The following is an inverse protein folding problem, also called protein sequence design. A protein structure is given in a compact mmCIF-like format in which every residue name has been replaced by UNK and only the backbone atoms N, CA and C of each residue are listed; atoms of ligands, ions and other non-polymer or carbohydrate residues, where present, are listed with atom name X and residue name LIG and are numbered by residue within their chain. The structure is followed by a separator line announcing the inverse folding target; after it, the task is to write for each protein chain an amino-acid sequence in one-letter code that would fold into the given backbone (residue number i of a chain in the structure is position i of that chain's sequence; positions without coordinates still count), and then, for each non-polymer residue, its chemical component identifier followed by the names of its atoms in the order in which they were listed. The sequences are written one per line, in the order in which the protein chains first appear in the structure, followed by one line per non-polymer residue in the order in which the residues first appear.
data_IF_892773526078
#
_entry.id   IF_892773526078
#
_cell.length_a   1.000
_cell.length_b   1.000
_cell.length_c   1.000
_cell.angle_alpha   90.00
_cell.angle_beta   90.00
_cell.angle_gamma   90.00
#
_symmetry.space_group_name_H-M   'P 1'
#
loop_
_entity.id
_entity.type
_entity.pdbx_description
1 polymer ?
#
# COMPACT_ATOMS: atom_id res chain seq x y z
N UNK A 1 37.93 -18.32 63.56
CA UNK A 1 36.84 -18.45 62.74
C UNK A 1 35.92 -17.43 61.75
N UNK A 2 36.95 -17.19 60.98
CA UNK A 2 36.17 -15.88 60.36
C UNK A 2 36.49 -15.82 58.84
N UNK A 3 36.81 -16.70 58.17
CA UNK A 3 36.97 -17.00 56.55
C UNK A 3 35.31 -17.83 56.41
N UNK A 4 35.08 -18.70 56.94
CA UNK A 4 33.49 -19.33 56.31
C UNK A 4 32.77 -18.04 55.78
N UNK A 5 32.80 -16.70 56.63
CA UNK A 5 31.51 -16.22 56.46
C UNK A 5 31.42 -15.24 54.99
N UNK A 6 32.50 -14.91 54.57
CA UNK A 6 32.86 -14.22 53.92
C UNK A 6 32.76 -15.22 52.27
N UNK A 7 32.62 -16.84 52.43
CA UNK A 7 32.55 -17.16 51.19
C UNK A 7 30.78 -17.23 50.76
N UNK A 8 29.86 -17.04 52.00
CA UNK A 8 28.80 -16.97 51.83
C UNK A 8 27.87 -16.03 51.25
N UNK A 9 28.51 -15.00 52.10
CA UNK A 9 28.07 -13.58 51.06
C UNK A 9 28.19 -13.13 49.42
N UNK A 10 29.58 -13.87 49.35
CA UNK A 10 29.52 -14.11 47.77
C UNK A 10 28.92 -14.86 46.73
N UNK A 11 28.62 -16.39 47.58
CA UNK A 11 27.81 -17.15 47.02
C UNK A 11 25.97 -16.78 46.64
N UNK A 12 25.98 -15.82 47.71
CA UNK A 12 24.63 -15.33 47.93
C UNK A 12 24.05 -14.24 46.86
N UNK A 13 25.09 -13.40 46.72
CA UNK A 13 25.41 -12.25 46.17
C UNK A 13 25.29 -12.75 43.65
N UNK A 14 25.76 -13.48 44.11
CA UNK A 14 26.38 -13.86 43.04
C UNK A 14 24.92 -14.63 42.11
N UNK A 15 23.90 -15.30 43.11
CA UNK A 15 22.82 -16.25 42.86
C UNK A 15 21.84 -15.47 42.81
N UNK A 16 21.79 -14.51 43.07
CA UNK A 16 20.90 -13.14 42.88
C UNK A 16 20.91 -12.02 41.71
N UNK A 17 22.49 -11.92 41.31
CA UNK A 17 22.71 -11.47 40.09
C UNK A 17 22.43 -12.13 38.95
N UNK A 18 22.70 -12.98 38.90
CA UNK A 18 22.29 -14.64 38.06
C UNK A 18 20.74 -14.75 37.89
N UNK A 19 20.18 -14.41 38.97
CA UNK A 19 18.77 -15.07 38.65
C UNK A 19 17.76 -13.88 38.49
N UNK A 20 18.34 -12.33 38.20
CA UNK A 20 17.73 -11.23 38.25
C UNK A 20 18.60 -10.84 36.30
N UNK A 21 19.36 -11.18 35.87
CA UNK A 21 20.07 -11.81 34.56
C UNK A 21 19.21 -12.59 33.36
N UNK A 22 18.82 -13.86 34.19
CA UNK A 22 17.89 -14.98 33.75
C UNK A 22 16.41 -14.28 33.66
N UNK A 23 15.91 -13.77 34.65
CA UNK A 23 14.69 -13.06 34.43
C UNK A 23 14.59 -11.70 33.65
N UNK A 24 14.95 -11.12 33.53
CA UNK A 24 15.47 -9.93 32.50
C UNK A 24 15.70 -9.90 31.16
N UNK A 25 16.67 -10.53 30.97
CA UNK A 25 17.72 -11.33 29.64
C UNK A 25 16.59 -11.54 28.44
N UNK A 26 15.17 -12.30 28.86
CA UNK A 26 14.10 -12.63 28.10
C UNK A 26 13.13 -11.42 27.84
N UNK A 27 13.00 -10.81 28.99
CA UNK A 27 11.95 -9.52 28.64
C UNK A 27 12.67 -8.42 28.25
N UNK A 28 13.57 -8.16 27.97
CA UNK A 28 15.03 -7.17 27.20
C UNK A 28 14.98 -7.78 25.60
N UNK A 29 15.22 -8.50 25.95
CA UNK A 29 15.34 -9.36 24.18
C UNK A 29 14.20 -9.60 23.63
N UNK A 30 12.93 -9.47 24.44
CA UNK A 30 11.26 -10.16 23.59
C UNK A 30 10.88 -8.66 23.46
N UNK A 31 11.20 -7.59 24.17
CA UNK A 31 11.02 -6.13 23.55
C UNK A 31 12.01 -5.86 22.66
N UNK A 32 13.34 -6.09 22.32
CA UNK A 32 13.98 -5.74 21.15
C UNK A 32 13.61 -6.20 20.16
N UNK A 33 13.21 -7.77 20.31
CA UNK A 33 12.87 -8.42 19.19
C UNK A 33 11.48 -8.02 18.88
N UNK A 34 10.54 -7.19 19.42
CA UNK A 34 8.90 -6.60 18.99
C UNK A 34 9.24 -5.90 18.59
N UNK A 35 9.97 -4.84 18.92
CA UNK A 35 10.14 -3.33 18.40
C UNK A 35 10.93 -3.64 17.14
N UNK A 36 11.53 -4.46 16.76
CA UNK A 36 12.29 -4.72 15.27
C UNK A 36 11.44 -5.30 14.04
N UNK A 37 10.46 -6.50 15.09
CA UNK A 37 9.72 -6.93 14.25
C UNK A 37 8.13 -5.70 14.33
N UNK A 38 8.30 -4.94 15.34
CA UNK A 38 7.17 -3.97 14.63
C UNK A 38 7.80 -2.99 13.55
N UNK A 39 8.50 -2.57 13.22
CA UNK A 39 9.75 -1.63 12.59
C UNK A 39 9.67 -2.30 11.20
N UNK A 40 10.16 -3.61 11.08
CA UNK A 40 10.32 -3.85 9.49
C UNK A 40 8.69 -4.44 9.18
N UNK A 41 7.32 -4.49 10.07
CA UNK A 41 6.50 -4.17 9.57
C UNK A 41 5.98 -3.24 8.84
N UNK A 42 6.06 -2.13 9.57
CA UNK A 42 5.94 -0.70 9.20
C UNK A 42 6.82 -0.32 7.75
N UNK A 43 7.74 -0.59 7.76
CA UNK A 43 9.05 -0.54 6.77
C UNK A 43 7.89 -1.03 5.23
N UNK A 44 7.50 -2.67 5.52
CA UNK A 44 6.87 -3.62 4.43
C UNK A 44 5.64 -2.58 4.13
N UNK A 45 4.76 -2.16 5.29
CA UNK A 45 4.10 -1.24 4.72
C UNK A 45 3.89 0.00 3.81
N UNK A 46 4.67 0.76 4.83
CA UNK A 46 5.33 1.91 3.92
C UNK A 46 5.81 1.49 2.30
N UNK A 47 6.76 0.60 1.88
CA UNK A 47 7.02 0.20 0.48
C UNK A 47 5.98 -0.22 0.20
N UNK A 48 4.81 -0.84 0.36
CA UNK A 48 3.31 -0.91 -0.46
C UNK A 48 3.00 0.05 -0.75
N UNK A 49 2.77 1.02 0.41
CA UNK A 49 1.66 1.80 -0.23
C UNK A 49 2.75 3.13 -0.81
N UNK A 50 4.11 3.16 -1.15
CA UNK A 50 5.15 3.90 -2.35
C UNK A 50 4.85 3.18 -3.31
N UNK A 51 4.61 1.87 -3.89
CA UNK A 51 4.75 1.03 -4.84
C UNK A 51 3.05 1.45 -5.18
N UNK A 52 1.90 1.42 -4.46
CA UNK A 52 0.62 1.60 -4.85
C UNK A 52 0.91 2.78 -5.43
N UNK A 53 1.62 3.82 -4.67
CA UNK A 53 1.44 5.28 -5.27
C UNK A 53 2.28 5.13 -6.94
N UNK A 54 3.41 4.46 -6.75
CA UNK A 54 4.12 4.58 -7.87
C UNK A 54 3.00 4.12 -9.22
N UNK A 55 2.43 3.11 -8.96
CA UNK A 55 1.83 2.44 -10.16
C UNK A 55 0.85 3.29 -10.72
N UNK A 56 -0.03 3.71 -9.18
CA UNK A 56 -1.13 4.35 -9.86
C UNK A 56 -0.76 5.74 -10.32
N UNK A 57 0.50 6.38 -10.77
CA UNK A 57 0.79 7.39 -10.95
C UNK A 57 0.94 6.88 -12.68
N UNK A 58 2.22 5.92 -12.70
CA UNK A 58 2.53 5.19 -14.05
C UNK A 58 1.66 5.00 -15.26
N UNK A 59 0.59 3.94 -14.14
CA UNK A 59 -0.60 4.21 -15.51
C UNK A 59 -1.17 5.14 -15.93
N UNK A 60 -2.07 6.30 -15.00
CA UNK A 60 -2.30 6.99 -15.28
C UNK A 60 -1.63 8.31 -16.34
N UNK A 61 -0.03 8.09 -16.31
CA UNK A 61 0.52 9.17 -17.26
C UNK A 61 0.68 8.53 -18.24
N UNK A 62 0.46 7.01 -18.83
CA UNK A 62 0.59 6.13 -19.81
C UNK A 62 -0.81 6.10 -20.24
N UNK A 63 -1.52 6.00 -19.80
CA UNK A 63 -2.95 6.62 -20.22
C UNK A 63 -3.38 8.06 -20.88
N UNK A 64 -2.76 8.98 -20.01
CA UNK A 64 -2.40 10.40 -20.68
C UNK A 64 -1.87 10.36 -22.41
N UNK A 65 -1.02 9.72 -22.23
CA UNK A 65 -0.33 9.89 -23.16
C UNK A 65 -0.79 9.12 -24.39
N UNK A 66 -2.00 8.20 -24.19
CA UNK A 66 -2.58 7.03 -25.26
C UNK A 66 -3.58 8.14 -25.57
N UNK A 67 -4.16 8.94 -24.64
CA UNK A 67 -5.35 9.67 -24.71
C UNK A 67 -4.78 10.64 -25.83
N UNK A 68 -3.46 11.58 -25.33
CA UNK A 68 -3.09 12.92 -26.12
C UNK A 68 -2.71 12.14 -28.00
N UNK A 69 -2.53 10.95 -27.61
CA UNK A 69 -2.01 10.12 -28.87
C UNK A 69 -2.98 10.10 -30.24
N UNK A 70 -4.54 9.51 -29.74
CA UNK A 70 -5.65 9.35 -29.89
C UNK A 70 -5.90 11.05 -30.39
N UNK A 71 -6.39 11.39 -29.43
CA UNK A 71 -6.65 13.39 -30.28
C UNK A 71 -5.89 13.64 -31.14
N UNK A 72 -4.46 13.30 -31.35
CA UNK A 72 -3.61 13.31 -32.32
C UNK A 72 -3.54 13.01 -33.47
N UNK A 73 -4.29 11.68 -33.67
CA UNK A 73 -4.59 10.35 -34.61
C UNK A 73 -3.31 9.78 -34.95
N UNK A 74 -2.72 9.77 -33.72
CA UNK A 74 -1.00 8.75 -34.01
C UNK A 74 -2.05 7.49 -33.33
N UNK A 75 -0.83 6.80 -33.52
CA UNK A 75 -0.80 5.16 -33.22
C UNK A 75 -0.90 4.79 -31.94
N UNK A 76 -1.91 4.05 -31.39
CA UNK A 76 -1.91 3.96 -29.76
C UNK A 76 -1.43 2.44 -29.41
N UNK A 77 -0.56 1.73 -28.94
CA UNK A 77 -0.64 1.04 -28.54
C UNK A 77 -1.31 0.67 -26.73
N UNK A 78 -2.79 -0.24 -27.19
CA UNK A 78 -3.56 0.08 -26.12
C UNK A 78 -2.94 -1.68 -25.49
N UNK A 79 -2.50 -2.43 -26.24
CA UNK A 79 -2.28 -3.74 -25.43
C UNK A 79 -0.88 -4.56 -24.93
N UNK A 80 0.23 -3.23 -24.97
CA UNK A 80 1.61 -3.55 -24.82
C UNK A 80 1.93 -2.98 -23.32
N UNK A 81 2.16 -1.64 -23.27
CA UNK A 81 2.26 -0.78 -21.87
C UNK A 81 1.43 -0.46 -21.25
N UNK A 82 0.01 -0.17 -21.61
CA UNK A 82 -1.06 0.27 -21.10
C UNK A 82 -1.60 -1.55 -20.05
N UNK A 83 -1.62 -2.45 -20.85
CA UNK A 83 -1.81 -3.29 -20.02
C UNK A 83 -1.27 -4.03 -18.92
N UNK A 84 0.37 -3.75 -19.17
CA UNK A 84 1.02 -4.28 -18.13
C UNK A 84 0.90 -3.64 -16.98
N UNK A 85 1.05 -2.07 -17.03
CA UNK A 85 1.05 -1.04 -16.38
C UNK A 85 -0.32 -1.41 -15.39
N UNK A 86 -1.81 -1.37 -15.89
CA UNK A 86 -2.91 -1.84 -15.77
C UNK A 86 -2.88 -3.25 -14.57
N UNK A 87 -1.83 -4.04 -15.16
CA UNK A 87 -2.10 -5.31 -14.29
C UNK A 87 -0.95 -5.00 -12.97
N UNK A 88 -0.03 -4.11 -13.33
CA UNK A 88 0.98 -4.01 -12.03
C UNK A 88 0.24 -3.41 -10.99
N UNK A 89 -0.79 -2.24 -11.73
CA UNK A 89 -1.11 -1.61 -10.61
C UNK A 89 -2.37 -2.27 -9.93
N UNK A 90 -3.21 -3.08 -10.10
CA UNK A 90 -4.35 -3.88 -10.13
C UNK A 90 -2.86 -4.98 -8.89
N UNK A 91 -2.02 -5.71 -9.38
CA UNK A 91 -1.56 -6.80 -8.38
C UNK A 91 -0.69 -6.06 -7.18
N UNK A 92 -0.19 -4.36 -7.15
CA UNK A 92 0.01 -4.13 -6.37
C UNK A 92 -1.13 -3.38 -5.43
N UNK A 93 -2.41 -2.82 -6.01
CA UNK A 93 -3.73 -2.82 -5.19
C UNK A 93 -4.15 -4.25 -4.28
N UNK A 94 -4.51 -5.46 -5.12
CA UNK A 94 -4.74 -6.79 -4.20
C UNK A 94 -3.46 -6.93 -3.03
N UNK A 95 -2.64 -6.58 -3.45
CA UNK A 95 -1.24 -6.79 -2.06
C UNK A 95 -1.80 -5.77 -1.18
N UNK A 96 -1.88 -4.73 -1.21
CA UNK A 96 -2.42 -3.41 -0.45
C UNK A 96 -3.97 -4.00 0.11
N UNK A 97 -4.84 -4.17 -0.30
CA UNK A 97 -6.03 -5.08 0.27
C UNK A 97 -6.25 -6.27 1.20
N UNK A 98 -5.25 -6.77 0.46
CA UNK A 98 -4.82 -8.32 1.23
C UNK A 98 -4.17 -8.44 2.66
N UNK A 99 -2.66 -7.66 2.35
CA UNK A 99 -2.09 -7.30 3.78
C UNK A 99 -1.46 -5.83 4.10
N UNK A 100 -2.58 -4.91 4.28
CA UNK A 100 -2.19 -3.68 4.83
C UNK A 100 -2.19 -2.24 4.14
N UNK A 101 -3.26 -2.14 3.51
CA UNK A 101 -4.14 -0.73 3.72
C UNK A 101 -4.94 -0.89 4.70
N UNK A 102 -4.98 -1.26 5.90
CA UNK A 102 -5.73 -0.75 7.86
C UNK A 102 -5.18 0.37 7.52
N UNK A 103 -6.81 0.96 6.35
CA UNK A 103 -7.37 2.30 6.79
C UNK A 103 -7.90 2.17 8.42
N UNK A 104 -7.09 2.31 9.16
CA UNK A 104 -7.51 2.01 10.76
C UNK A 104 -9.19 2.49 11.04
N UNK A 105 -10.20 1.92 10.30
CA UNK A 105 -11.20 1.73 10.82
C UNK A 105 -11.64 0.26 10.76
N UNK A 106 -10.92 -0.78 10.84
CA UNK A 106 -10.89 -2.11 10.98
C UNK A 106 -9.75 -3.04 11.15
N UNK A 107 -10.10 -3.28 12.73
CA UNK A 107 -9.12 -4.68 13.05
C UNK A 107 -10.41 -5.46 13.14
N UNK A 108 -10.56 -6.13 11.96
CA UNK A 108 -10.21 -7.53 12.00
C UNK A 108 -9.51 -8.59 11.13
N UNK A 109 -8.83 -9.71 11.53
CA UNK A 109 -8.36 -10.92 10.83
C UNK A 109 -9.14 -11.11 9.25
N UNK A 110 -8.28 -11.71 8.20
CA UNK A 110 -8.90 -12.19 7.29
C UNK A 110 -10.05 -13.65 7.21
N UNK A 111 -10.84 -13.44 8.29
CA UNK A 111 -11.89 -14.31 8.95
C UNK A 111 -13.11 -13.70 8.75
N UNK A 112 -13.27 -12.14 8.33
CA UNK A 112 -14.43 -11.85 8.46
C UNK A 112 -14.78 -11.20 7.31
N UNK A 113 -14.32 -11.34 5.85
CA UNK A 113 -14.76 -11.32 4.96
C UNK A 113 -16.48 -11.20 4.20
N UNK A 114 -17.57 -11.78 5.20
CA UNK A 114 -19.12 -11.47 5.19
C UNK A 114 -19.33 -10.45 5.84
N UNK A 115 -19.33 -9.25 5.30
CA UNK A 115 -20.43 -8.14 5.82
C UNK A 115 -20.21 -6.75 6.06
N UNK A 116 -18.77 -5.93 5.63
CA UNK A 116 -18.89 -5.10 5.84
C UNK A 116 -18.70 -4.20 4.76
N UNK A 117 -19.42 -2.98 4.66
CA UNK A 117 -19.24 -2.04 3.68
C UNK A 117 -17.65 -1.46 2.91
N UNK A 118 -17.48 -1.59 2.31
CA UNK A 118 -15.71 -1.17 2.05
C UNK A 118 -15.39 0.06 2.62
N UNK A 119 -14.24 0.34 3.05
CA UNK A 119 -13.91 1.47 3.38
C UNK A 119 -14.16 2.49 2.56
N UNK A 120 -13.59 3.93 2.18
CA UNK A 120 -14.02 4.80 1.44
C UNK A 120 -12.50 4.96 0.47
N UNK A 121 -11.48 4.16 1.37
CA UNK A 121 -10.24 4.68 0.73
C UNK A 121 -10.16 3.32 -0.32
N UNK A 122 -11.03 1.80 -0.32
CA UNK A 122 -10.90 0.64 -0.84
C UNK A 122 -11.82 1.27 -2.21
N UNK A 123 -12.93 1.63 -1.85
CA UNK A 123 -13.72 2.16 -2.71
C UNK A 123 -13.21 3.12 -3.66
N UNK A 124 -12.04 4.08 -3.45
CA UNK A 124 -11.25 4.61 -4.35
C UNK A 124 -10.29 3.74 -4.90
N UNK A 125 -9.69 2.86 -4.68
CA UNK A 125 -8.90 2.12 -5.46
C UNK A 125 -9.18 1.18 -6.45
N UNK A 126 -10.60 0.46 -5.58
CA UNK A 126 -12.11 -0.01 -6.70
C UNK A 126 -12.27 0.95 -7.81
N UNK A 127 -12.61 1.94 -7.43
CA UNK A 127 -13.04 3.12 -8.44
C UNK A 127 -12.10 3.40 -9.65
N UNK A 128 -10.87 3.71 -9.20
CA UNK A 128 -9.45 4.02 -10.24
C UNK A 128 -9.42 2.49 -11.20
N UNK A 129 -9.09 1.58 -10.49
CA UNK A 129 -8.68 0.05 -11.10
C UNK A 129 -10.61 0.10 -12.03
N UNK A 130 -11.16 0.47 -11.80
CA UNK A 130 -12.35 0.58 -12.77
C UNK A 130 -12.33 1.47 -14.23
N UNK A 131 -12.17 2.45 -13.50
CA UNK A 131 -12.49 4.04 -14.51
C UNK A 131 -10.75 3.67 -15.39
N UNK A 132 -9.95 3.36 -14.70
CA UNK A 132 -8.55 2.95 -15.51
C UNK A 132 -8.72 2.00 -16.33
N UNK A 133 -9.68 1.21 -16.26
CA UNK A 133 -9.93 -0.17 -17.74
C UNK A 133 -11.28 0.02 -18.40
N UNK A 134 -12.41 1.06 -18.00
CA UNK A 134 -12.99 1.95 -18.55
C UNK A 134 -12.26 2.61 -19.52
N UNK A 135 -11.31 4.03 -19.31
CA UNK A 135 -10.33 4.42 -20.12
C UNK A 135 -9.92 3.92 -21.44
N UNK A 136 -9.01 2.55 -20.66
CA UNK A 136 -8.40 1.91 -22.03
C UNK A 136 -9.74 1.15 -22.61
N UNK A 137 -10.64 0.58 -22.46
CA UNK A 137 -11.61 0.20 -23.33
C UNK A 137 -12.17 0.98 -24.59
N UNK A 138 -12.14 2.54 -23.89
CA UNK A 138 -13.00 3.51 -24.66
C UNK A 138 -12.00 4.39 -25.56
N UNK A 139 -10.66 4.07 -25.00
CA UNK A 139 -9.43 4.62 -26.39
C UNK A 139 -9.92 3.42 -27.36
N UNK A 140 -9.53 2.41 -26.98
CA UNK A 140 -9.49 1.08 -28.01
C UNK A 140 -10.65 1.14 -29.11
N UNK A 141 -11.77 1.42 -28.32
CA UNK A 141 -13.09 2.01 -29.32
C UNK A 141 -13.32 3.08 -30.02
N UNK A 142 -12.57 4.39 -29.41
CA UNK A 142 -12.37 5.56 -30.23
C UNK A 142 -10.99 5.33 -31.22
N UNK A 143 -10.23 4.42 -31.55
CA UNK A 143 -9.23 4.05 -32.15
C UNK A 143 -9.87 3.10 -33.55
N UNK A 144 -10.60 2.54 -33.16
CA UNK A 144 -11.76 1.45 -34.45
C UNK A 144 -12.91 2.53 -34.71
N UNK A 145 -13.04 3.87 -34.36
CA UNK A 145 -14.59 4.23 -34.83
C UNK A 145 -13.97 5.71 -35.57
N UNK A 146 -14.83 6.14 -36.95
CA UNK A 146 -14.95 7.44 -37.56
C UNK A 146 -15.70 8.25 -37.29
N UNK A 147 -15.89 9.35 -37.22
CA UNK A 147 -16.52 10.63 -37.57
C UNK A 147 -16.96 11.01 -36.29
N UNK A 148 -18.57 11.28 -36.81
CA UNK A 148 -19.36 11.46 -35.18
C UNK A 148 -18.95 10.45 -34.00
N UNK A 149 -18.84 9.09 -34.18
CA UNK A 149 -18.87 8.03 -33.54
C UNK A 149 -17.39 8.05 -32.57
N UNK A 150 -16.67 8.48 -33.04
CA UNK A 150 -14.88 8.95 -32.76
C UNK A 150 -15.13 9.70 -31.71
N UNK A 151 -15.94 10.94 -32.23
CA UNK A 151 -15.74 12.11 -31.09
C UNK A 151 -16.89 11.77 -30.04
N UNK A 152 -17.43 11.10 -30.03
CA UNK A 152 -18.30 10.32 -28.74
C UNK A 152 -17.64 9.26 -27.97
N UNK A 153 -16.78 8.61 -28.36
CA UNK A 153 -16.57 7.75 -27.57
C UNK A 153 -14.43 8.28 -26.89
N UNK A 154 -14.40 9.17 -27.69
CA UNK A 154 -13.10 9.99 -27.66
C UNK A 154 -13.78 10.91 -26.01
N UNK A 155 -14.49 11.59 -25.82
CA UNK A 155 -15.23 12.20 -24.67
C UNK A 155 -15.68 11.32 -23.66
N UNK A 156 -16.16 10.28 -23.83
CA UNK A 156 -15.99 8.92 -22.63
C UNK A 156 -14.89 9.30 -22.56
N UNK A 157 -13.86 8.55 -23.27
CA UNK A 157 -12.03 8.17 -22.66
C UNK A 157 -12.04 9.53 -21.66
N UNK A 158 -12.41 10.85 -22.43
CA UNK A 158 -11.53 11.86 -21.50
C UNK A 158 -12.34 12.11 -20.15
N UNK A 159 -13.93 12.12 -20.42
CA UNK A 159 -14.31 11.53 -18.95
C UNK A 159 -14.07 10.32 -17.51
N UNK A 160 -13.90 9.37 -18.47
CA UNK A 160 -13.26 8.44 -17.40
C UNK A 160 -11.99 8.68 -17.25
N UNK A 161 -11.09 9.01 -17.33
CA UNK A 161 -10.10 9.25 -17.04
C UNK A 161 -9.74 10.71 -15.99
N UNK A 162 -10.68 11.90 -16.05
CA UNK A 162 -10.89 12.50 -14.82
C UNK A 162 -11.39 11.57 -13.89
N UNK A 163 -12.16 10.73 -14.04
CA UNK A 163 -12.47 10.00 -12.83
C UNK A 163 -11.55 9.04 -11.90
N UNK A 164 -10.56 8.30 -12.82
CA UNK A 164 -9.38 7.99 -12.85
C UNK A 164 -8.83 8.42 -11.81
N UNK A 165 -8.28 10.24 -12.66
CA UNK A 165 -7.60 10.87 -11.74
C UNK A 165 -8.06 11.36 -10.23
N UNK A 166 -9.51 12.08 -10.24
CA UNK A 166 -10.30 12.32 -8.97
C UNK A 166 -10.08 10.66 -8.01
N UNK A 167 -10.05 9.25 -8.69
CA UNK A 167 -10.07 8.57 -7.78
C UNK A 167 -8.58 8.43 -7.05
N UNK A 168 -7.69 8.56 -7.62
CA UNK A 168 -6.22 8.70 -7.56
C UNK A 168 -6.08 9.69 -6.37
N UNK A 169 -6.28 11.09 -6.99
CA UNK A 169 -6.61 11.85 -5.70
C UNK A 169 -6.75 11.81 -4.53
N UNK A 170 -7.78 11.23 -4.51
CA UNK A 170 -8.64 10.72 -3.11
C UNK A 170 -7.61 9.67 -2.62
N UNK A 171 -7.49 8.59 -3.26
CA UNK A 171 -6.78 7.50 -2.84
C UNK A 171 -5.16 7.77 -2.21
N UNK A 172 -4.19 9.39 -2.72
CA UNK A 172 -3.05 9.58 -2.50
C UNK A 172 -3.08 10.24 -1.09
N UNK A 173 -4.40 11.51 -0.99
CA UNK A 173 -4.54 11.76 0.25
C UNK A 173 -4.40 10.99 1.86
N UNK A 174 -5.13 9.66 1.51
CA UNK A 174 -5.12 8.81 2.51
C UNK A 174 -3.56 7.77 2.07
N UNK A 175 -2.94 7.41 1.37
CA UNK A 175 -1.60 7.04 1.66
C UNK A 175 -0.86 7.73 2.30
N UNK A 176 -0.57 9.19 1.57
CA UNK A 176 0.08 10.43 2.75
C UNK A 176 -0.15 10.55 3.81
N UNK A 177 -1.39 10.68 4.45
CA UNK A 177 -1.56 10.43 5.93
C UNK A 177 -0.81 9.04 6.58
N UNK A 178 -1.17 8.04 6.09
CA UNK A 178 -1.12 6.51 6.69
C UNK A 178 0.73 6.71 6.63
N UNK A 179 1.68 7.19 5.25
CA UNK A 179 3.01 6.94 4.93
C UNK A 179 3.88 7.61 6.49
N UNK A 180 2.83 9.29 6.29
CA UNK A 180 3.29 10.07 7.68
C UNK A 180 2.84 9.32 9.23
N UNK A 181 1.92 8.58 9.44
CA UNK A 181 1.86 7.87 11.05
C UNK A 181 2.78 6.59 10.75
N UNK A 182 3.32 6.35 9.62
CA UNK A 182 4.24 5.00 10.36
C UNK A 182 5.78 5.47 9.87
N UNK A 183 5.93 6.58 9.20
CA UNK A 183 7.28 7.08 9.16
C UNK A 183 7.47 7.57 11.12
N UNK A 184 6.28 8.55 11.72
CA UNK A 184 6.60 8.69 13.40
C UNK A 184 6.76 7.44 14.25
N UNK A 185 6.11 6.01 13.65
CA UNK A 185 6.04 4.92 14.55
C UNK A 185 7.36 4.12 14.12
N UNK A 186 7.83 4.62 13.29
CA UNK A 186 9.09 3.95 12.80
C UNK A 186 10.32 4.70 13.70
N UNK A 187 10.24 6.38 13.87
CA UNK A 187 11.26 7.18 14.38
C UNK A 187 10.78 6.87 16.27
N UNK A 188 9.99 6.52 16.23
CA UNK A 188 9.52 6.07 18.24
C UNK A 188 9.77 4.76 18.58
N UNK A 189 10.20 4.03 17.79
CA UNK A 189 10.53 2.02 17.72
C UNK A 189 12.20 1.83 17.81
#
# INVERSE_FOLDING_TARGET
MSEAIYGLIGALGGAFLGAAATLIAPALTGRHVRRQEQRARSEVEFERMMDLRRATRDVLLILDDGRQAMHRGEPVDINGPVVEAVKTMREVADRCEVYGLRFEHSRSSAEVAGGREPSPETEALRDLVRFVGATVSWIGHALQANGARRQTLEQRADGHYEEAENARRRLLGVLMDRMEELREEMART
#
